data_IF_823118488779
#
_entry.id   IF_823118488779
#
_cell.length_a   1.000
_cell.length_b   1.000
_cell.length_c   1.000
_cell.angle_alpha   90.00
_cell.angle_beta   90.00
_cell.angle_gamma   90.00
#
_symmetry.space_group_name_H-M   'P 1'
#
loop_
_entity.id
_entity.type
_entity.pdbx_description
1 polymer ?
#
# COMPACT_ATOMS: atom_id res chain seq x y z
N UNK A 1 -4.06 28.23 -4.83
CA UNK A 1 -5.28 27.84 -5.24
C UNK A 1 -4.59 25.82 -4.02
N UNK A 2 -5.18 25.92 -3.09
CA UNK A 2 -5.41 24.67 -2.21
C UNK A 2 -6.14 23.81 -2.58
N UNK A 3 -5.84 23.00 -3.32
CA UNK A 3 -7.06 21.76 -3.45
C UNK A 3 -7.47 20.93 -2.31
N UNK A 4 -8.39 21.07 -1.74
CA UNK A 4 -8.80 20.42 -0.12
C UNK A 4 -9.14 19.35 -0.80
N UNK A 5 -8.49 18.35 -1.02
CA UNK A 5 -8.85 16.69 -0.92
C UNK A 5 -9.56 16.89 0.33
N UNK A 6 -11.11 16.35 -0.29
CA UNK A 6 -12.28 16.04 0.44
C UNK A 6 -12.39 14.59 1.85
N UNK A 7 -10.82 13.88 1.92
CA UNK A 7 -10.99 12.53 2.17
C UNK A 7 -9.38 12.46 3.01
N UNK A 8 -9.03 13.51 3.88
CA UNK A 8 -7.80 13.49 4.50
C UNK A 8 -7.59 12.50 5.78
N UNK A 9 -6.81 11.44 5.37
CA UNK A 9 -6.63 10.64 7.03
C UNK A 9 -5.85 11.58 7.75
N UNK A 10 -6.14 12.68 8.65
CA UNK A 10 -5.31 13.12 9.50
C UNK A 10 -4.72 12.29 10.94
N UNK A 11 -4.82 10.85 10.89
CA UNK A 11 -4.93 10.31 12.11
C UNK A 11 -3.86 8.89 11.79
N UNK A 12 -4.70 8.33 10.73
CA UNK A 12 -3.77 7.45 9.88
C UNK A 12 -2.86 7.19 9.76
N UNK A 13 -1.57 6.51 11.11
CA UNK A 13 -0.17 5.93 11.05
C UNK A 13 0.07 4.96 10.56
N UNK A 14 -0.79 3.83 10.44
CA UNK A 14 -0.51 2.65 10.12
C UNK A 14 -1.59 2.06 9.55
N UNK A 15 -1.45 1.15 8.03
CA UNK A 15 -2.29 0.79 7.04
C UNK A 15 -2.10 -0.73 6.77
N UNK A 16 -2.95 -1.67 6.92
CA UNK A 16 -2.30 -2.90 7.13
C UNK A 16 -3.66 -3.20 6.11
N UNK A 17 -2.52 -4.25 4.89
CA UNK A 17 -3.64 -4.65 3.87
C UNK A 17 -3.21 -6.05 4.06
N UNK A 18 -4.27 -7.15 4.14
CA UNK A 18 -3.94 -8.35 4.17
C UNK A 18 -4.76 -9.24 2.92
N UNK A 19 -3.91 -9.95 2.29
CA UNK A 19 -4.32 -11.16 1.15
C UNK A 19 -4.33 -10.35 0.09
N UNK A 20 -3.35 -9.65 -0.05
CA UNK A 20 -3.04 -8.44 -1.05
C UNK A 20 -2.60 -9.85 -2.25
N UNK A 21 -2.74 -9.64 -3.27
CA UNK A 21 -3.00 -10.68 -4.90
C UNK A 21 -2.31 -9.42 -5.69
N UNK A 22 -1.47 -8.53 -5.76
CA UNK A 22 -1.23 -7.83 -6.45
C UNK A 22 -2.02 -7.54 -7.58
N UNK A 23 -3.47 -7.16 -7.63
CA UNK A 23 -4.08 -6.60 -8.98
C UNK A 23 -4.48 -5.09 -8.54
N UNK A 24 -5.05 -4.92 -9.75
CA UNK A 24 -5.06 -3.45 -9.78
C UNK A 24 -5.66 -2.90 -8.71
N UNK A 25 -7.27 -3.29 -7.68
CA UNK A 25 -7.78 -2.70 -6.76
C UNK A 25 -6.78 -2.72 -5.46
N UNK A 26 -5.66 -3.80 -5.47
CA UNK A 26 -4.82 -3.64 -4.29
C UNK A 26 -3.96 -2.66 -4.37
N UNK A 27 -3.84 -2.16 -5.52
CA UNK A 27 -2.57 -0.82 -5.98
C UNK A 27 -3.32 0.47 -5.76
N UNK A 28 -4.27 0.51 -6.28
CA UNK A 28 -5.17 1.63 -6.27
C UNK A 28 -5.38 1.55 -4.64
N UNK A 29 -5.96 0.99 -3.90
CA UNK A 29 -6.07 0.97 -2.45
C UNK A 29 -4.95 1.63 -1.88
N UNK A 30 -4.06 1.11 -2.25
CA UNK A 30 -2.25 1.55 -1.62
C UNK A 30 -1.95 3.11 -1.65
N UNK A 31 -2.34 2.96 -3.32
CA UNK A 31 -2.46 4.83 -4.01
C UNK A 31 -3.20 5.53 -3.03
N UNK A 32 -4.41 5.41 -3.42
CA UNK A 32 -5.23 6.14 -2.19
C UNK A 32 -5.08 6.78 -1.09
N UNK A 33 -4.64 5.26 -0.15
CA UNK A 33 -3.41 5.61 1.46
C UNK A 33 -2.21 6.81 1.68
N UNK A 34 -1.05 6.44 0.49
CA UNK A 34 -0.43 7.28 0.35
C UNK A 34 -0.77 8.53 0.33
N UNK A 35 -1.63 8.88 -0.84
CA UNK A 35 -2.04 10.25 -1.34
C UNK A 35 -2.70 10.91 0.16
N UNK A 36 -3.55 10.32 0.65
CA UNK A 36 -4.72 10.81 1.60
C UNK A 36 -4.46 10.83 3.20
N UNK A 37 -3.65 9.79 4.00
CA UNK A 37 -2.66 9.87 4.79
C UNK A 37 -1.43 10.36 5.11
N UNK A 38 -2.08 11.78 6.24
CA UNK A 38 -1.33 12.49 6.04
C UNK A 38 0.17 12.31 6.80
N UNK A 39 -0.36 11.59 8.13
CA UNK A 39 0.22 10.92 9.34
C UNK A 39 0.61 9.60 9.37
N UNK A 40 0.55 9.15 8.12
CA UNK A 40 1.13 7.85 7.38
C UNK A 40 2.75 7.33 7.78
N UNK A 41 2.77 6.70 8.95
CA UNK A 41 4.13 6.20 9.31
C UNK A 41 4.24 4.80 8.40
N UNK A 42 3.39 3.34 7.97
CA UNK A 42 3.95 1.96 7.80
C UNK A 42 2.40 2.15 6.83
N UNK A 43 3.00 1.57 5.98
CA UNK A 43 2.15 -0.05 5.38
C UNK A 43 2.68 -1.22 5.75
N UNK A 44 1.80 -2.04 6.15
CA UNK A 44 2.25 -3.58 6.37
C UNK A 44 0.93 -4.13 5.00
N UNK A 45 2.03 -4.96 4.23
CA UNK A 45 1.36 -6.23 2.68
C UNK A 45 1.49 -7.10 3.78
N UNK A 46 0.49 -8.04 3.70
CA UNK A 46 0.48 -9.81 4.35
C UNK A 46 -0.20 -10.33 2.70
N UNK A 47 0.61 -11.02 1.74
CA UNK A 47 0.46 -11.68 0.99
C UNK A 47 -1.04 -12.62 0.73
N UNK A 48 -1.21 -12.59 0.04
CA UNK A 48 -2.72 -14.17 -0.10
C UNK A 48 -2.02 -15.31 0.33
N UNK A 49 -1.96 -16.37 0.75
CA UNK A 49 -1.90 -17.54 0.67
C UNK A 49 -2.18 -18.31 -0.81
N UNK A 50 -0.80 -18.40 -1.61
CA UNK A 50 -0.82 -18.88 -3.22
C UNK A 50 -0.28 -19.92 -3.08
N UNK A 51 -1.21 -20.94 -3.62
CA UNK A 51 -0.78 -22.04 -4.37
C UNK A 51 -0.08 -22.23 -5.30
N UNK A 52 0.24 -21.44 -6.36
CA UNK A 52 0.83 -21.12 -7.75
C UNK A 52 2.05 -20.33 -6.85
N UNK A 53 3.28 -20.90 -7.33
CA UNK A 53 4.67 -19.79 -7.38
C UNK A 53 4.50 -18.48 -8.28
N UNK A 54 4.16 -18.52 -9.57
CA UNK A 54 4.52 -17.14 -10.53
C UNK A 54 3.15 -16.47 -9.70
N UNK A 55 2.32 -16.94 -9.22
CA UNK A 55 0.95 -15.79 -8.85
C UNK A 55 1.88 -14.98 -7.85
N UNK A 56 2.33 -15.90 -6.41
CA UNK A 56 3.22 -15.31 -5.42
C UNK A 56 4.56 -14.18 -5.91
N UNK A 57 5.16 -14.72 -6.95
CA UNK A 57 6.54 -13.90 -6.94
C UNK A 57 5.79 -12.80 -7.85
N UNK A 58 4.79 -12.71 -8.92
CA UNK A 58 4.46 -11.89 -9.61
C UNK A 58 3.37 -10.93 -8.17
N UNK A 59 3.01 -11.05 -7.25
CA UNK A 59 2.27 -10.26 -6.04
C UNK A 59 3.60 -9.76 -5.44
N UNK A 60 4.82 -10.40 -5.32
CA UNK A 60 5.77 -10.11 -4.61
C UNK A 60 6.60 -8.69 -5.22
N UNK A 61 6.58 -9.11 -6.66
CA UNK A 61 6.95 -7.68 -7.17
C UNK A 61 6.25 -6.73 -7.30
N UNK A 62 4.91 -6.97 -7.52
CA UNK A 62 4.07 -5.70 -7.46
C UNK A 62 4.33 -4.50 -6.25
N UNK A 63 3.89 -5.63 -4.66
CA UNK A 63 4.03 -5.11 -3.73
C UNK A 63 5.54 -4.36 -3.70
N UNK A 64 6.60 -4.82 -4.25
CA UNK A 64 7.80 -3.85 -4.36
C UNK A 64 8.08 -2.59 -5.14
N UNK A 65 7.62 -2.92 -5.98
CA UNK A 65 7.12 -1.59 -6.80
C UNK A 65 6.12 -0.14 -6.08
N UNK A 66 5.79 -0.63 -4.98
CA UNK A 66 4.88 0.12 -3.88
C UNK A 66 6.26 1.08 -3.39
N UNK A 67 7.36 0.52 -3.15
CA UNK A 67 8.27 0.97 -2.49
C UNK A 67 9.39 2.11 -3.02
N UNK A 68 9.04 2.39 -4.66
CA UNK A 68 9.25 3.40 -5.94
C UNK A 68 7.94 4.83 -5.34
N UNK A 69 7.02 4.73 -4.67
CA UNK A 69 5.92 5.38 -4.37
C UNK A 69 5.77 5.73 -3.41
N UNK A 70 6.51 5.27 -2.25
CA UNK A 70 6.58 6.33 -0.90
C UNK A 70 6.89 7.23 -0.83
N UNK A 71 6.07 7.98 0.42
CA UNK A 71 6.75 9.60 0.78
C UNK A 71 7.71 9.35 1.53
N UNK A 72 8.55 10.51 1.80
CA UNK A 72 9.48 10.58 2.56
C UNK A 72 9.47 9.57 3.97
N UNK A 73 9.90 9.14 4.87
CA UNK A 73 9.91 8.42 6.02
C UNK A 73 8.72 7.58 6.04
N UNK A 74 7.78 6.93 5.17
CA UNK A 74 6.67 5.90 5.48
C UNK A 74 8.16 4.20 4.98
N UNK A 75 7.36 3.74 6.12
CA UNK A 75 8.22 2.43 5.66
C UNK A 75 7.06 1.20 4.88
N UNK A 76 7.38 0.44 4.09
CA UNK A 76 6.51 -0.79 3.95
C UNK A 76 7.33 -1.73 4.05
N UNK A 77 6.59 -3.05 4.82
CA UNK A 77 6.62 -3.61 5.15
C UNK A 77 5.63 -4.83 4.81
N UNK A 78 6.24 -6.00 4.47
CA UNK A 78 6.05 -7.52 3.76
C UNK A 78 5.73 -8.26 5.08
N UNK A 79 4.51 -9.15 5.05
CA UNK A 79 4.70 -10.33 5.99
C UNK A 79 3.95 -11.43 5.37
#
# INVERSE_FOLDING_TARGET
>A
MVLKVEHQHQCLSVFELKGFVGCKVDVELVQYILKNAMSLQKIIITLRNYRNLEKKVSAITCARQLETRLPPGVELVML
#
